data_IF_216352673778
#
_entry.id   IF_216352673778
#
_cell.length_a   1.000
_cell.length_b   1.000
_cell.length_c   1.000
_cell.angle_alpha   90.00
_cell.angle_beta   90.00
_cell.angle_gamma   90.00
#
_symmetry.space_group_name_H-M   'P 1'
#
loop_
_entity.id
_entity.type
_entity.pdbx_description
1 polymer ?
#
# COMPACT_ATOMS: atom_id res chain seq x y z
N UNK A 1 22.11 42.91 78.97
CA UNK A 1 21.42 41.22 79.14
C UNK A 1 21.66 41.74 77.45
N UNK A 2 21.59 40.81 76.56
CA UNK A 2 21.44 41.22 75.06
C UNK A 2 20.76 40.59 74.08
N UNK A 3 19.98 40.41 73.19
CA UNK A 3 19.51 40.18 72.04
C UNK A 3 18.40 40.86 70.99
N UNK A 4 18.81 41.14 70.10
CA UNK A 4 19.44 41.16 68.71
C UNK A 4 18.10 40.82 67.80
N UNK A 5 18.16 42.15 67.01
CA UNK A 5 17.21 41.81 65.51
C UNK A 5 16.24 41.30 65.11
N UNK A 6 15.26 42.00 63.81
CA UNK A 6 15.11 41.51 62.93
C UNK A 6 14.86 42.32 62.45
N UNK A 7 15.15 43.13 61.02
CA UNK A 7 14.99 43.74 60.17
C UNK A 7 13.97 42.94 59.33
N UNK A 8 12.73 43.21 58.90
CA UNK A 8 11.52 41.96 57.76
C UNK A 8 11.40 43.68 56.73
N UNK A 9 11.78 42.40 55.46
CA UNK A 9 11.34 42.48 53.99
C UNK A 9 10.59 43.95 53.82
N UNK A 10 11.29 44.14 52.49
CA UNK A 10 11.37 45.36 51.65
C UNK A 10 10.97 44.49 50.12
N UNK A 11 9.64 44.31 50.29
CA UNK A 11 9.46 43.39 48.49
C UNK A 11 9.04 44.55 47.28
N UNK A 12 10.48 43.95 46.75
CA UNK A 12 10.38 44.74 45.03
C UNK A 12 9.69 43.87 44.29
N UNK A 13 9.04 44.55 43.45
CA UNK A 13 8.16 43.80 42.25
C UNK A 13 9.46 43.17 41.95
N UNK A 14 9.27 42.12 41.48
CA UNK A 14 10.06 40.61 40.24
C UNK A 14 9.82 41.47 38.94
N UNK A 15 10.10 42.31 38.13
CA UNK A 15 9.82 43.14 36.80
C UNK A 15 9.87 41.53 35.97
N UNK A 16 8.64 41.00 35.95
CA UNK A 16 7.95 40.04 34.88
C UNK A 16 8.57 40.34 33.33
N UNK A 17 8.18 41.78 33.18
CA UNK A 17 8.35 42.31 31.95
C UNK A 17 10.18 41.75 31.11
N UNK A 18 10.91 42.02 32.32
CA UNK A 18 12.26 41.81 31.95
C UNK A 18 12.35 41.08 31.56
N UNK A 19 12.15 39.59 32.38
CA UNK A 19 12.34 38.29 32.68
C UNK A 19 11.79 37.55 31.12
N UNK A 20 10.80 38.00 30.62
CA UNK A 20 9.74 37.37 29.59
C UNK A 20 10.45 38.06 28.21
N UNK A 21 11.05 39.24 28.30
CA UNK A 21 11.99 39.72 26.78
C UNK A 21 13.13 38.79 26.52
N UNK A 22 13.61 38.67 28.23
CA UNK A 22 14.97 37.73 27.77
C UNK A 22 14.75 36.35 27.43
N UNK A 23 13.85 36.40 27.73
CA UNK A 23 13.42 34.11 27.59
C UNK A 23 13.21 34.42 26.64
N UNK A 24 12.08 35.82 25.99
CA UNK A 24 11.69 35.64 24.24
C UNK A 24 12.97 35.50 23.12
N UNK A 25 14.38 36.49 23.88
CA UNK A 25 15.12 36.62 23.06
C UNK A 25 16.35 35.27 22.95
N UNK A 26 15.95 34.82 24.20
CA UNK A 26 16.26 33.13 24.07
C UNK A 26 16.00 32.16 23.73
N UNK A 27 14.68 32.31 23.09
CA UNK A 27 13.70 31.05 22.63
C UNK A 27 14.01 31.62 20.82
N UNK A 28 13.51 32.85 20.82
CA UNK A 28 14.05 33.30 19.48
C UNK A 28 15.55 32.69 18.68
N UNK A 29 16.14 32.91 19.81
CA UNK A 29 17.70 32.40 19.27
C UNK A 29 18.26 31.16 19.32
N UNK A 30 17.66 30.08 20.23
CA UNK A 30 17.03 28.66 19.72
C UNK A 30 16.61 28.32 18.71
N UNK A 31 15.25 28.95 18.47
CA UNK A 31 14.58 28.77 17.01
C UNK A 31 15.33 29.44 15.78
N UNK A 32 16.25 30.18 15.33
CA UNK A 32 17.29 30.47 14.52
C UNK A 32 18.19 29.47 14.53
N UNK A 33 18.41 28.93 15.85
CA UNK A 33 19.78 27.85 15.59
C UNK A 33 19.14 26.67 14.77
N UNK A 34 18.49 26.45 15.51
CA UNK A 34 17.61 24.98 14.55
C UNK A 34 16.94 25.12 12.78
N UNK A 35 16.81 26.35 12.88
CA UNK A 35 16.16 26.79 11.23
C UNK A 35 17.49 26.73 10.20
N UNK A 36 18.67 27.31 11.03
CA UNK A 36 20.11 26.94 10.48
C UNK A 36 20.53 25.97 10.55
N UNK A 37 20.14 24.96 10.84
CA UNK A 37 20.53 23.27 11.34
C UNK A 37 20.40 22.51 10.72
N UNK A 38 19.73 22.53 9.41
CA UNK A 38 19.27 22.10 8.21
C UNK A 38 19.72 22.00 7.01
N UNK A 39 21.01 22.58 7.12
CA UNK A 39 21.79 22.55 5.47
C UNK A 39 22.78 21.44 6.14
N UNK A 40 22.39 19.92 6.02
CA UNK A 40 22.78 18.88 5.96
C UNK A 40 23.77 18.75 5.07
N UNK A 41 24.81 19.46 4.55
CA UNK A 41 26.11 18.88 3.84
C UNK A 41 26.54 17.67 3.93
N UNK A 42 25.26 16.96 3.62
CA UNK A 42 25.70 15.45 3.22
C UNK A 42 25.91 15.35 2.18
N UNK A 43 27.21 15.99 1.50
CA UNK A 43 27.37 15.51 0.51
C UNK A 43 29.17 15.37 0.22
N UNK A 44 28.76 13.87 0.94
CA UNK A 44 30.26 12.76 0.31
C UNK A 44 29.98 11.58 0.12
N UNK A 45 30.06 11.35 -1.20
CA UNK A 45 29.41 10.04 -1.61
C UNK A 45 28.68 9.02 -1.32
N UNK A 46 27.62 8.77 -0.92
CA UNK A 46 26.40 7.89 -0.82
C UNK A 46 25.69 7.86 -2.36
N UNK A 47 25.87 8.36 -3.05
CA UNK A 47 25.19 8.56 -4.00
C UNK A 47 25.58 7.93 -5.38
N UNK A 48 27.22 7.50 -5.69
CA UNK A 48 27.93 6.35 -6.35
C UNK A 48 28.03 5.36 -6.44
N UNK A 49 27.50 4.74 -5.21
CA UNK A 49 27.44 3.14 -4.44
C UNK A 49 25.79 2.18 -5.13
N UNK A 50 24.83 3.26 -5.82
CA UNK A 50 23.75 2.85 -6.21
C UNK A 50 23.57 2.91 -7.82
N UNK A 51 24.98 3.25 -8.74
CA UNK A 51 24.59 3.65 -9.81
C UNK A 51 24.77 2.09 -10.95
N UNK A 52 23.92 1.76 -11.62
CA UNK A 52 23.62 0.70 -12.52
C UNK A 52 24.17 1.20 -13.34
N UNK A 53 25.51 0.52 -13.82
CA UNK A 53 26.38 0.50 -15.17
C UNK A 53 26.19 0.18 -16.76
N UNK A 54 25.18 -1.42 -16.48
CA UNK A 54 24.86 -1.92 -17.80
C UNK A 54 22.92 -2.16 -17.47
N UNK A 55 22.65 -2.43 -18.78
CA UNK A 55 21.34 -3.37 -18.41
C UNK A 55 21.05 -4.45 -18.05
N UNK A 56 22.37 -5.46 -18.11
CA UNK A 56 22.53 -6.70 -17.00
C UNK A 56 21.89 -6.47 -15.63
N UNK A 57 23.59 -5.58 -15.05
CA UNK A 57 23.04 -4.99 -14.17
C UNK A 57 21.93 -4.47 -13.72
N UNK A 58 21.06 -3.70 -14.33
CA UNK A 58 19.95 -2.95 -13.82
C UNK A 58 19.15 -4.36 -13.88
N UNK A 59 18.60 -5.01 -14.64
CA UNK A 59 17.77 -6.35 -15.04
C UNK A 59 18.39 -7.29 -13.16
N UNK A 60 19.62 -7.48 -12.80
CA UNK A 60 20.00 -8.27 -11.92
C UNK A 60 19.02 -7.06 -10.98
N UNK A 61 19.47 -5.81 -10.18
CA UNK A 61 19.18 -5.46 -9.56
C UNK A 61 17.75 -5.41 -9.18
N UNK A 62 16.36 -5.23 -10.27
CA UNK A 62 15.57 -5.01 -10.18
C UNK A 62 14.80 -6.82 -9.76
N UNK A 63 15.49 -7.85 -10.07
CA UNK A 63 15.14 -9.26 -9.86
C UNK A 63 15.20 -9.00 -8.47
N UNK A 64 16.94 -9.10 -8.08
CA UNK A 64 16.76 -8.27 -6.74
C UNK A 64 15.62 -7.81 -5.58
N UNK A 65 15.09 -7.23 -6.34
CA UNK A 65 14.35 -5.71 -5.81
C UNK A 65 12.92 -6.31 -5.32
N UNK A 66 12.50 -7.20 -6.83
CA UNK A 66 11.17 -8.12 -6.79
C UNK A 66 11.30 -9.53 -5.61
N UNK A 67 12.59 -9.86 -5.86
CA UNK A 67 12.70 -10.69 -4.86
C UNK A 67 12.59 -10.97 -3.50
N UNK A 68 13.55 -10.09 -2.98
CA UNK A 68 13.27 -9.60 -1.09
C UNK A 68 11.72 -8.82 -0.92
N UNK A 69 10.91 -8.04 -1.89
CA UNK A 69 9.99 -7.53 -1.81
C UNK A 69 8.83 -8.72 -1.24
N UNK A 70 8.24 -8.14 0.16
CA UNK A 70 7.02 -8.75 0.41
C UNK A 70 5.49 -8.38 -0.35
N UNK A 71 5.71 -7.81 -0.98
CA UNK A 71 4.16 -7.12 -1.60
C UNK A 71 4.84 -6.76 -3.00
N UNK A 72 3.93 -6.75 -4.25
CA UNK A 72 4.18 -6.29 -5.43
C UNK A 72 4.63 -4.54 -5.30
N UNK A 73 5.69 -4.79 -6.36
CA UNK A 73 6.57 -3.97 -6.06
C UNK A 73 6.21 -2.78 -7.37
N UNK A 74 6.35 -1.71 -7.32
CA UNK A 74 5.75 -0.58 -8.36
C UNK A 74 6.90 -0.26 -9.15
N UNK A 75 6.89 -0.14 -10.05
CA UNK A 75 7.65 0.60 -11.45
C UNK A 75 8.25 1.92 -10.96
N UNK A 76 7.46 2.63 -10.20
CA UNK A 76 7.75 3.74 -10.07
C UNK A 76 8.73 4.03 -8.69
N UNK A 77 8.19 2.51 -7.40
CA UNK A 77 9.60 2.33 -6.45
C UNK A 77 10.64 2.44 -6.82
N UNK A 78 10.75 1.32 -8.04
CA UNK A 78 11.92 0.72 -8.81
C UNK A 78 12.60 1.74 -9.14
N UNK A 79 12.06 2.67 -10.02
CA UNK A 79 12.59 4.11 -10.79
C UNK A 79 13.47 4.67 -9.72
N UNK A 80 12.53 5.21 -8.14
CA UNK A 80 13.11 6.05 -7.45
C UNK A 80 14.24 5.75 -6.85
N UNK A 81 14.44 3.87 -6.46
CA UNK A 81 15.62 3.41 -5.47
C UNK A 81 16.86 3.63 -6.60
N UNK A 82 16.17 2.77 -8.15
CA UNK A 82 17.40 2.97 -8.98
C UNK A 82 17.87 4.46 -10.18
N UNK A 83 17.20 5.33 -9.08
CA UNK A 83 16.93 7.30 -10.30
C UNK A 83 17.45 7.00 -11.33
N UNK A 84 16.49 6.02 -11.96
CA UNK A 84 16.23 6.07 -13.48
C UNK A 84 15.07 6.31 -14.13
N UNK A 85 15.14 6.77 -15.24
CA UNK A 85 13.22 7.16 -15.82
C UNK A 85 12.53 5.97 -16.06
N UNK A 86 11.05 5.94 -15.25
CA UNK A 86 10.43 4.92 -15.53
C UNK A 86 10.44 4.64 -16.93
N UNK A 87 10.41 4.59 -17.71
CA UNK A 87 10.10 4.39 -19.40
C UNK A 87 11.46 3.30 -19.42
N UNK A 88 12.12 3.35 -18.79
CA UNK A 88 13.97 2.39 -18.94
C UNK A 88 13.25 1.49 -17.84
N UNK A 89 12.54 1.37 -16.93
CA UNK A 89 12.41 -0.02 -15.74
C UNK A 89 11.56 -0.53 -16.20
N UNK A 90 10.20 0.22 -17.10
CA UNK A 90 9.10 -0.42 -17.50
C UNK A 90 9.94 -1.66 -18.93
N UNK A 91 10.56 -1.28 -19.57
CA UNK A 91 11.57 -1.61 -20.67
C UNK A 91 12.15 -3.06 -19.90
N UNK A 92 13.03 -2.81 -18.77
CA UNK A 92 13.49 -3.70 -18.19
C UNK A 92 12.47 -4.57 -17.27
N UNK A 93 11.63 -4.33 -17.08
CA UNK A 93 10.45 -5.16 -16.40
C UNK A 93 9.78 -5.79 -17.45
N UNK A 94 9.84 -5.76 -18.36
CA UNK A 94 8.89 -6.07 -19.63
C UNK A 94 9.90 -7.53 -19.85
N UNK A 95 11.21 -7.06 -20.43
CA UNK A 95 12.39 -7.91 -20.87
C UNK A 95 12.38 -8.73 -19.69
N UNK A 96 12.72 -8.69 -18.37
CA UNK A 96 12.68 -9.55 -17.40
C UNK A 96 11.56 -10.10 -17.09
N UNK A 97 9.89 -10.07 -17.26
CA UNK A 97 9.16 -10.84 -17.59
C UNK A 97 9.04 -12.18 -19.08
N UNK A 98 9.51 -11.57 -19.74
CA UNK A 98 9.47 -12.15 -20.85
C UNK A 98 10.70 -13.52 -21.05
N UNK A 99 11.69 -13.14 -20.71
CA UNK A 99 13.05 -14.13 -19.68
C UNK A 99 12.13 -15.00 -18.89
N UNK A 100 11.31 -14.70 -17.57
CA UNK A 100 10.99 -15.64 -16.71
C UNK A 100 9.81 -16.28 -17.09
N UNK A 101 9.21 -15.83 -18.01
CA UNK A 101 7.74 -16.24 -18.38
C UNK A 101 8.21 -17.32 -19.56
N UNK A 102 9.02 -17.10 -20.63
CA UNK A 102 9.57 -18.13 -21.38
C UNK A 102 10.62 -19.18 -21.01
N UNK A 103 11.45 -18.72 -20.08
CA UNK A 103 12.08 -20.43 -19.49
C UNK A 103 11.34 -21.79 -19.01
N UNK A 104 11.79 -22.50 -19.05
CA UNK A 104 11.63 -23.91 -18.46
C UNK A 104 12.03 -23.80 -17.01
N UNK A 105 11.30 -23.41 -16.30
CA UNK A 105 10.90 -23.00 -14.64
C UNK A 105 9.91 -23.10 -14.03
N UNK A 106 10.20 -23.25 -12.73
CA UNK A 106 8.80 -23.18 -11.49
C UNK A 106 8.41 -21.88 -11.06
N UNK A 107 9.22 -20.41 -11.63
CA UNK A 107 8.73 -18.97 -10.98
C UNK A 107 8.32 -18.76 -12.36
N UNK A 108 7.52 -17.61 -12.06
CA UNK A 108 6.86 -16.38 -13.73
C UNK A 108 7.10 -15.17 -12.53
N UNK A 109 7.09 -13.72 -13.51
CA UNK A 109 6.79 -12.52 -13.18
C UNK A 109 5.93 -12.43 -13.79
N UNK A 110 4.93 -11.27 -12.55
CA UNK A 110 3.67 -11.20 -12.33
C UNK A 110 3.56 -9.43 -12.47
N UNK A 111 2.68 -9.00 -13.49
CA UNK A 111 1.99 -7.72 -12.84
C UNK A 111 0.94 -7.98 -11.84
N UNK A 112 1.02 -7.74 -10.87
CA UNK A 112 -0.61 -7.78 -9.83
C UNK A 112 -0.66 -6.46 -9.39
N UNK A 113 -1.98 -6.21 -9.01
CA UNK A 113 -2.23 -4.98 -7.96
C UNK A 113 -1.60 -3.22 -8.44
N UNK A 114 -1.31 -3.42 -10.15
CA UNK A 114 -0.33 -2.13 -10.28
C UNK A 114 1.66 -2.50 -9.91
N UNK A 115 1.54 -3.43 -9.45
CA UNK A 115 3.14 -3.90 -9.34
C UNK A 115 3.59 -4.90 -9.68
N UNK A 116 5.03 -5.64 -9.64
CA UNK A 116 5.68 -6.62 -9.98
C UNK A 116 5.87 -7.28 -9.18
N UNK A 117 6.17 -9.09 -8.61
CA UNK A 117 6.14 -9.71 -7.90
C UNK A 117 6.55 -11.31 -8.74
N UNK A 118 7.50 -12.02 -7.87
CA UNK A 118 7.46 -13.65 -8.60
C UNK A 118 6.31 -14.39 -8.15
N UNK A 119 5.86 -15.27 -8.61
CA UNK A 119 4.73 -16.00 -8.74
C UNK A 119 5.82 -17.99 -8.62
N UNK A 120 4.89 -18.59 -8.25
CA UNK A 120 5.06 -20.04 -8.40
C UNK A 120 4.13 -20.26 -9.76
N UNK A 121 4.64 -20.85 -10.80
CA UNK A 121 3.80 -21.21 -12.50
C UNK A 121 2.43 -22.25 -11.80
N UNK A 122 1.26 -22.31 -12.37
CA UNK A 122 0.16 -22.76 -11.59
C UNK A 122 0.30 -24.84 -12.16
N UNK A 123 0.98 -24.80 -12.84
CA UNK A 123 1.13 -26.31 -13.33
C UNK A 123 1.80 -26.87 -12.56
N UNK A 124 2.40 -26.49 -11.25
CA UNK A 124 3.36 -26.79 -10.01
C UNK A 124 2.37 -26.45 -8.45
N UNK A 125 0.87 -25.96 -8.77
CA UNK A 125 0.42 -25.77 -7.72
C UNK A 125 -0.03 -26.84 -6.78
N UNK A 126 -0.18 -28.33 -7.48
CA UNK A 126 -0.26 -29.22 -6.13
C UNK A 126 0.67 -29.94 -5.46
N UNK A 127 2.29 -29.15 -5.72
CA UNK A 127 3.10 -29.69 -5.32
C UNK A 127 3.34 -28.80 -4.23
N UNK A 128 3.32 -27.55 -4.50
CA UNK A 128 3.06 -26.06 -3.88
C UNK A 128 2.38 -26.29 -2.37
N UNK A 129 1.26 -26.59 -2.67
CA UNK A 129 -0.34 -26.88 -1.79
C UNK A 129 0.59 -28.05 -1.17
N UNK A 130 0.74 -28.88 -1.36
CA UNK A 130 1.47 -29.98 -0.30
C UNK A 130 2.42 -29.60 0.50
N UNK A 131 3.85 -28.89 -0.47
CA UNK A 131 4.73 -28.36 0.59
C UNK A 131 4.16 -27.43 1.67
N UNK A 132 3.38 -26.44 1.20
CA UNK A 132 2.54 -25.70 2.46
C UNK A 132 1.85 -26.26 3.61
N UNK A 133 1.43 -27.58 3.32
CA UNK A 133 0.68 -28.31 4.32
C UNK A 133 -0.74 -27.32 4.38
N UNK A 134 -1.08 -26.52 3.91
CA UNK A 134 -1.71 -25.17 4.19
C UNK A 134 -3.29 -25.92 4.73
N UNK A 135 -3.46 -25.36 5.71
CA UNK A 135 -5.41 -25.51 6.46
C UNK A 135 -5.66 -24.66 5.36
N UNK A 136 -6.94 -25.32 4.60
CA UNK A 136 -7.28 -24.85 3.60
C UNK A 136 -8.31 -22.93 4.26
N UNK A 137 -7.10 -22.06 4.06
CA UNK A 137 -7.95 -20.72 4.63
C UNK A 137 -9.87 -20.68 4.50
N UNK A 138 -10.22 -19.87 5.55
CA UNK A 138 -11.79 -20.74 5.60
C UNK A 138 -11.78 -19.73 4.48
N UNK A 139 -12.83 -20.63 3.06
CA UNK A 139 -13.23 -20.30 1.80
C UNK A 139 -14.18 -19.01 2.12
N UNK A 140 -14.30 -18.61 1.14
CA UNK A 140 -15.50 -17.87 0.99
C UNK A 140 -16.91 -18.48 1.03
N UNK A 141 -17.61 -18.72 1.50
CA UNK A 141 -18.68 -18.58 1.09
C UNK A 141 -19.73 -18.38 -0.12
N UNK A 142 -20.09 -19.64 -0.75
CA UNK A 142 -21.21 -19.06 -1.71
C UNK A 142 -21.60 -17.33 -2.03
N UNK A 143 -22.65 -17.08 -1.11
CA UNK A 143 -22.73 -16.04 -0.85
C UNK A 143 -21.84 -14.82 -0.78
N UNK A 144 -20.93 -14.87 -0.19
CA UNK A 144 -20.07 -13.85 -0.01
C UNK A 144 -19.25 -13.41 -1.32
N UNK A 145 -18.96 -15.07 -2.08
CA UNK A 145 -18.51 -14.77 -3.61
C UNK A 145 -19.23 -13.80 -4.33
N UNK A 146 -20.90 -14.49 -4.60
CA UNK A 146 -21.75 -13.90 -5.01
C UNK A 146 -21.77 -11.92 -4.61
N UNK A 147 -21.67 -11.82 -3.29
CA UNK A 147 -21.63 -10.54 -2.99
C UNK A 147 -20.39 -9.68 -3.25
N UNK A 148 -19.08 -10.23 -3.40
CA UNK A 148 -18.08 -9.65 -3.91
C UNK A 148 -18.11 -9.50 -4.96
N UNK A 149 -18.93 -9.95 -6.26
CA UNK A 149 -18.79 -10.29 -7.15
C UNK A 149 -19.83 -8.88 -7.89
N UNK A 150 -21.16 -9.23 -7.33
CA UNK A 150 -21.46 -7.65 -7.35
C UNK A 150 -20.67 -6.50 -7.10
N UNK A 151 -20.07 -6.57 -6.07
CA UNK A 151 -19.31 -5.39 -5.96
C UNK A 151 -18.15 -5.04 -6.81
N UNK A 152 -17.23 -6.05 -7.31
CA UNK A 152 -16.41 -5.98 -8.39
C UNK A 152 -16.58 -5.26 -9.35
N UNK A 153 -17.97 -5.41 -9.71
CA UNK A 153 -18.61 -4.95 -10.70
C UNK A 153 -19.29 -3.74 -10.98
N UNK A 154 -19.90 -3.35 -9.83
CA UNK A 154 -21.14 -2.04 -9.61
C UNK A 154 -20.13 -1.01 -8.67
N UNK A 155 -19.06 -1.08 -8.33
CA UNK A 155 -18.64 -0.22 -7.58
C UNK A 155 -18.21 1.16 -8.17
N UNK A 156 -18.89 1.94 -7.35
CA UNK A 156 -18.92 2.11 -6.13
C UNK A 156 -20.38 1.89 -5.99
N UNK A 157 -20.57 0.85 -4.75
CA UNK A 157 -22.29 0.86 -4.56
C UNK A 157 -21.95 0.54 -3.10
N UNK A 158 -23.63 0.76 -3.00
CA UNK A 158 -24.34 0.60 -1.40
C UNK A 158 -24.68 -0.84 -0.81
N UNK A 159 -25.01 -1.15 0.43
CA UNK A 159 -25.57 -1.86 0.97
C UNK A 159 -26.94 -2.61 0.58
N UNK A 160 -27.90 -1.84 0.22
CA UNK A 160 -29.28 -1.61 -0.56
C UNK A 160 -29.16 -1.95 -1.64
N UNK A 161 -27.88 -1.65 -2.28
CA UNK A 161 -28.21 -1.76 -4.52
C UNK A 161 -27.48 -3.14 -4.43
N UNK A 162 -26.89 -3.62 -3.68
CA UNK A 162 -26.13 -4.80 -3.58
C UNK A 162 -27.22 -6.12 -3.24
N UNK A 163 -28.01 -5.59 -2.12
CA UNK A 163 -29.23 -6.47 -1.59
C UNK A 163 -30.21 -6.26 -2.78
N UNK A 164 -30.36 -5.41 -3.87
CA UNK A 164 -31.37 -5.62 -4.64
C UNK A 164 -31.26 -6.19 -5.51
N UNK A 165 -29.36 -6.30 -6.62
CA UNK A 165 -29.31 -7.00 -7.28
C UNK A 165 -29.31 -8.25 -6.92
N UNK A 166 -29.24 -8.83 -5.58
CA UNK A 166 -29.18 -10.33 -5.30
C UNK A 166 -30.51 -10.80 -4.87
N UNK A 167 -31.62 -10.31 -4.84
CA UNK A 167 -33.24 -10.84 -3.96
C UNK A 167 -32.66 -11.25 -2.92
N UNK A 168 -31.74 -11.54 -2.34
CA UNK A 168 -31.34 -12.47 -0.59
C UNK A 168 -30.77 -11.08 0.46
N UNK A 169 -31.06 -11.67 1.27
CA UNK A 169 -30.11 -10.78 2.26
C UNK A 169 -29.19 -11.75 2.85
N UNK A 170 -28.26 -11.41 3.13
CA UNK A 170 -26.53 -11.74 3.82
C UNK A 170 -26.13 -11.11 4.48
N UNK A 171 -26.43 -10.32 5.49
CA UNK A 171 -25.79 -9.38 6.16
C UNK A 171 -24.53 -9.96 6.94
N UNK A 172 -23.56 -10.99 6.98
CA UNK A 172 -22.75 -11.25 7.35
C UNK A 172 -21.61 -11.24 6.08
N UNK A 173 -22.00 -11.05 5.07
CA UNK A 173 -21.42 -11.35 3.50
C UNK A 173 -20.20 -10.02 3.33
N UNK A 174 -21.06 -8.50 3.42
CA UNK A 174 -20.09 -7.41 3.86
C UNK A 174 -19.36 -7.56 4.99
N UNK A 175 -19.40 -7.54 6.12
CA UNK A 175 -18.73 -8.24 7.38
C UNK A 175 -17.09 -9.15 7.11
N UNK A 176 -17.83 -10.31 6.32
CA UNK A 176 -16.58 -11.33 5.81
C UNK A 176 -15.76 -10.40 5.16
N UNK A 177 -16.35 -9.81 3.89
CA UNK A 177 -15.31 -9.37 2.95
C UNK A 177 -14.71 -8.10 3.62
N UNK A 178 -14.91 -7.10 4.29
CA UNK A 178 -13.89 -5.96 5.15
C UNK A 178 -13.32 -6.65 6.06
N UNK A 179 -13.68 -7.81 6.71
CA UNK A 179 -12.24 -8.81 7.51
C UNK A 179 -11.09 -9.29 6.71
N UNK A 180 -12.16 -9.86 5.59
CA UNK A 180 -10.76 -10.12 4.74
C UNK A 180 -9.88 -9.13 3.84
N UNK A 181 -10.44 -8.05 4.04
CA UNK A 181 -9.79 -6.71 3.27
C UNK A 181 -10.18 -6.80 1.86
N UNK A 182 -11.15 -7.64 1.38
CA UNK A 182 -11.28 -7.35 -0.01
C UNK A 182 -12.14 -6.27 -0.53
N UNK A 183 -12.90 -5.67 0.03
CA UNK A 183 -13.56 -4.62 -0.21
C UNK A 183 -13.37 -3.60 0.80
N UNK A 184 -13.47 -2.21 0.67
CA UNK A 184 -13.26 -1.03 1.28
C UNK A 184 -13.84 0.04 1.31
N UNK A 185 -14.26 1.06 1.90
CA UNK A 185 -15.12 2.22 2.14
C UNK A 185 -14.56 3.34 0.81
N UNK A 186 -15.90 3.12 0.15
CA UNK A 186 -15.32 4.28 -0.81
C UNK A 186 -16.27 5.78 -0.76
N UNK A 187 -16.22 6.18 0.00
CA UNK A 187 -17.14 7.23 0.64
C UNK A 187 -18.78 7.23 1.03
N UNK A 188 -19.69 8.02 0.77
CA UNK A 188 -21.18 7.87 1.10
C UNK A 188 -21.78 8.13 0.08
N UNK A 189 -22.94 8.20 -0.29
CA UNK A 189 -23.70 8.38 -1.17
C UNK A 189 -24.32 9.44 -0.98
N UNK A 190 -24.93 10.30 -2.49
CA UNK A 190 -25.36 11.57 -1.71
C UNK A 190 -26.85 11.56 -2.08
N UNK A 191 -27.57 10.83 -1.01
CA UNK A 191 -28.86 10.57 -1.21
C UNK A 191 -29.87 10.55 0.34
N UNK A 192 -31.10 10.58 0.35
CA UNK A 192 -31.37 10.27 1.77
C UNK A 192 -30.84 9.07 2.46
N UNK A 193 -30.05 9.10 3.70
CA UNK A 193 -29.79 8.60 4.69
C UNK A 193 -28.06 8.40 4.66
N UNK A 194 -27.63 9.35 2.91
CA UNK A 194 -26.53 9.41 3.14
C UNK A 194 -25.57 7.67 3.00
N UNK A 195 -26.14 6.26 2.50
CA UNK A 195 -25.55 5.16 3.02
C UNK A 195 -24.12 4.79 2.54
N UNK A 196 -23.00 4.18 3.17
CA UNK A 196 -21.71 4.06 2.65
C UNK A 196 -21.76 3.01 1.38
N UNK A 197 -20.76 3.56 0.54
CA UNK A 197 -20.30 2.59 -0.88
C UNK A 197 -19.07 1.55 -0.53
N UNK A 198 -18.98 1.37 -0.95
CA UNK A 198 -17.88 0.05 -1.28
C UNK A 198 -17.63 -0.10 -3.22
N UNK A 199 -16.21 -0.77 -2.54
CA UNK A 199 -15.91 -1.39 -3.50
C UNK A 199 -14.48 -2.20 -3.63
N UNK A 200 -13.69 -2.74 -4.19
CA UNK A 200 -12.51 -3.38 -4.04
C UNK A 200 -11.27 -2.97 -3.39
N UNK A 201 -11.04 -3.66 -2.84
CA UNK A 201 -9.02 -3.22 -2.49
C UNK A 201 -8.35 -3.48 -3.11
N UNK A 202 -6.84 -3.42 -3.10
CA UNK A 202 -5.52 -3.86 -3.59
C UNK A 202 -5.70 -5.00 -3.01
N UNK A 203 -5.98 -5.92 -1.86
CA UNK A 203 -5.57 -7.39 -1.58
C UNK A 203 -6.92 -8.09 -2.28
N UNK A 204 -7.72 -7.46 -2.79
CA UNK A 204 -8.56 -7.70 -3.95
C UNK A 204 -7.78 -8.46 -4.98
N UNK A 205 -7.11 -7.26 -5.83
CA UNK A 205 -6.56 -7.67 -6.59
C UNK A 205 -5.38 -8.94 -6.64
N UNK A 206 -4.67 -8.76 -5.57
CA UNK A 206 -3.43 -9.41 -5.15
C UNK A 206 -4.09 -10.89 -4.76
N UNK A 207 -5.04 -11.00 -4.54
CA UNK A 207 -5.73 -12.32 -3.91
C UNK A 207 -6.07 -13.16 -5.67
N UNK A 208 -6.90 -12.61 -6.44
CA UNK A 208 -7.06 -12.62 -7.55
C UNK A 208 -5.97 -12.49 -8.57
N UNK A 209 -5.13 -12.50 -8.28
CA UNK A 209 -3.64 -11.82 -9.44
C UNK A 209 -3.38 -11.31 -10.59
N UNK A 210 -4.87 -10.07 -10.31
CA UNK A 210 -4.98 -9.20 -11.13
C UNK A 210 -4.33 -7.70 -11.08
N UNK A 211 -3.83 -7.67 -12.14
CA UNK A 211 -3.10 -6.18 -12.68
C UNK A 211 -3.80 -4.96 -11.77
N UNK A 212 -4.94 -4.75 -12.48
CA UNK A 212 -6.30 -4.14 -12.09
C UNK A 212 -7.42 -4.50 -12.48
N UNK A 213 -8.56 -3.40 -12.25
CA UNK A 213 -10.10 -3.76 -12.52
C UNK A 213 -10.70 -4.35 -14.19
N UNK A 214 -9.59 -3.81 -14.90
CA UNK A 214 -9.83 -4.35 -16.25
C UNK A 214 -9.60 -5.40 -16.66
N UNK A 215 -8.91 -6.51 -16.16
CA UNK A 215 -8.57 -7.61 -16.26
C UNK A 215 -9.51 -8.26 -15.79
N UNK A 216 -10.98 -8.05 -15.19
CA UNK A 216 -12.06 -8.50 -14.80
C UNK A 216 -13.39 -8.97 -16.05
N UNK A 217 -13.89 -10.10 -16.75
CA UNK A 217 -14.37 -10.54 -17.17
C UNK A 217 -15.44 -9.65 -17.29
N UNK A 218 -15.73 -9.65 -19.35
CA UNK A 218 -16.72 -8.41 -19.48
C UNK A 218 -17.86 -9.73 -19.26
N UNK A 219 -19.14 -9.13 -19.56
CA UNK A 219 -20.05 -9.78 -19.35
C UNK A 219 -20.65 -10.98 -20.58
N UNK A 220 -19.40 -10.63 -21.77
CA UNK A 220 -19.71 -11.47 -22.89
C UNK A 220 -18.76 -12.55 -22.82
N UNK A 221 -17.55 -12.37 -22.04
CA UNK A 221 -16.62 -13.29 -21.71
C UNK A 221 -17.30 -14.59 -20.68
N UNK A 222 -17.93 -13.61 -20.09
CA UNK A 222 -19.11 -15.14 -19.53
C UNK A 222 -20.04 -16.07 -20.02
N UNK A 223 -20.22 -15.52 -20.91
CA UNK A 223 -21.40 -16.44 -21.41
C UNK A 223 -20.47 -17.45 -22.64
N UNK A 224 -19.34 -16.89 -23.07
CA UNK A 224 -18.36 -17.87 -23.77
C UNK A 224 -17.58 -19.31 -22.64
N UNK A 225 -17.64 -18.70 -21.61
CA UNK A 225 -17.55 -19.70 -20.39
C UNK A 225 -18.44 -20.70 -20.07
N UNK A 226 -19.94 -19.80 -20.21
CA UNK A 226 -20.75 -20.91 -19.67
C UNK A 226 -21.33 -21.87 -20.74
N UNK A 227 -21.19 -21.32 -22.04
CA UNK A 227 -21.28 -22.03 -23.33
C UNK A 227 -20.21 -23.22 -24.10
N UNK A 228 -19.14 -23.51 -23.05
CA UNK A 228 -18.03 -24.45 -23.35
C UNK A 228 -18.71 -25.80 -22.74
N UNK A 229 -19.75 -26.30 -23.10
CA UNK A 229 -19.71 -27.68 -22.72
C UNK A 229 -19.59 -29.15 -23.98
#
# INVERSE_FOLDING_TARGET
>A
MSEESIDNETDQPLDEAALNEEAAKELEALVAAEATGVEAQDSTDEGAAYQVQSSAERAGVIEALIFVSEEPISAKTIADVLREDRSVIDGALAELSQEFNGRNGGLQLREVAGGWQFATRPEYHEHVRAFLRSRPSAKLSIASLETLAVIAYKQPVTVPEVLEIRGVQSPSSIKTLLDKKLIVAKGRKDTVGRPMMYGTSKDFLMQFGLKDLSELPSMEDFQDLAGGS
#
